data_IF_557705583434
#
_entry.id   IF_557705583434
#
_cell.length_a   1.000
_cell.length_b   1.000
_cell.length_c   1.000
_cell.angle_alpha   90.00
_cell.angle_beta   90.00
_cell.angle_gamma   90.00
#
_symmetry.space_group_name_H-M   'P 1'
#
loop_
_entity.id
_entity.type
_entity.pdbx_description
1 polymer ?
#
# COMPACT_ATOMS: atom_id res chain seq x y z
N UNK A 1 19.49 -2.43 -0.67
CA UNK A 1 19.05 -1.98 0.94
C UNK A 1 17.53 -2.66 0.79
N UNK A 2 16.79 -2.62 2.17
CA UNK A 2 15.91 -3.26 2.59
C UNK A 2 14.83 -2.16 2.90
N UNK A 3 13.67 -1.93 2.42
CA UNK A 3 12.46 -0.82 3.14
C UNK A 3 12.10 -1.48 4.54
N UNK A 4 11.93 -1.16 5.35
CA UNK A 4 11.08 -1.20 6.56
C UNK A 4 9.61 -0.10 7.48
N UNK A 5 8.74 -0.83 6.98
CA UNK A 5 7.20 -0.02 7.33
C UNK A 5 7.05 -0.47 8.91
N UNK A 6 7.23 0.30 10.01
CA UNK A 6 6.77 0.34 11.15
C UNK A 6 5.59 0.64 11.51
N UNK A 7 4.56 -0.01 11.90
CA UNK A 7 3.30 -0.13 12.18
C UNK A 7 2.57 -0.37 13.49
N UNK A 8 1.36 0.11 14.46
CA UNK A 8 1.40 -0.15 15.43
C UNK A 8 0.08 -0.80 15.80
N UNK A 9 -0.69 -1.16 14.11
CA UNK A 9 -1.93 -1.88 13.96
C UNK A 9 -2.09 -3.71 15.24
N UNK A 10 -2.70 -3.81 15.64
CA UNK A 10 -3.16 -5.45 16.09
C UNK A 10 -2.85 -6.36 14.82
N UNK A 11 -3.49 -5.99 13.62
CA UNK A 11 -3.61 -7.36 12.68
C UNK A 11 -2.78 -6.48 11.62
N UNK A 12 -1.42 -7.86 11.34
CA UNK A 12 -0.94 -7.31 9.65
C UNK A 12 -1.95 -7.98 9.27
N UNK A 13 -1.32 -7.23 7.77
CA UNK A 13 -1.64 -7.75 6.59
C UNK A 13 -0.88 -9.30 6.14
N UNK A 14 -1.64 -9.95 5.38
CA UNK A 14 -1.49 -10.96 4.83
C UNK A 14 -0.25 -11.63 3.90
N UNK A 15 0.58 -12.43 4.07
CA UNK A 15 1.84 -12.13 3.27
C UNK A 15 1.64 -11.63 1.82
N UNK A 16 0.52 -12.58 1.12
CA UNK A 16 -0.19 -12.26 -0.35
C UNK A 16 -0.28 -10.85 -0.47
N UNK A 17 -1.06 -10.18 0.48
CA UNK A 17 -1.79 -9.08 0.21
C UNK A 17 -0.04 -7.96 0.67
N UNK A 18 1.10 -8.18 1.27
CA UNK A 18 2.03 -7.86 1.67
C UNK A 18 2.94 -7.62 -0.04
N UNK A 19 2.25 -8.35 -1.08
CA UNK A 19 3.53 -8.63 -2.38
C UNK A 19 2.45 -7.29 -3.41
N UNK A 20 1.38 -7.17 -3.05
CA UNK A 20 0.77 -6.02 -3.39
C UNK A 20 0.65 -4.77 -2.67
N UNK A 21 1.00 -4.63 -1.58
CA UNK A 21 0.94 -3.85 -0.88
C UNK A 21 1.52 -1.90 -1.39
N UNK A 22 0.74 -1.06 -1.70
CA UNK A 22 0.77 0.21 -2.29
C UNK A 22 2.08 0.83 -1.32
N UNK A 23 1.91 1.11 -0.72
CA UNK A 23 2.81 1.85 0.45
C UNK A 23 4.20 0.78 0.23
N UNK A 24 4.41 -0.02 0.10
CA UNK A 24 5.72 -0.38 0.19
C UNK A 24 6.57 -0.79 -1.08
N UNK A 25 5.97 -0.82 -2.24
CA UNK A 25 6.11 -0.41 -3.95
C UNK A 25 6.11 0.33 -4.12
N UNK A 26 5.65 1.52 -3.31
CA UNK A 26 6.20 3.31 -3.49
C UNK A 26 7.31 3.67 -3.24
N UNK A 27 7.18 3.11 -1.88
CA UNK A 27 9.18 3.20 -1.17
C UNK A 27 10.13 2.04 -2.03
N UNK A 28 9.83 1.32 -2.22
CA UNK A 28 10.60 0.33 -3.41
C UNK A 28 10.90 0.85 -4.46
N UNK A 29 10.03 1.54 -5.30
CA UNK A 29 10.07 2.42 -6.13
C UNK A 29 10.82 4.01 -6.30
N UNK A 30 10.63 4.38 -5.55
CA UNK A 30 11.44 5.47 -4.97
C UNK A 30 12.77 5.39 -5.17
N UNK A 31 13.46 4.21 -4.12
CA UNK A 31 14.64 3.74 -4.18
C UNK A 31 15.51 3.44 -5.33
N UNK A 32 14.65 2.81 -6.17
CA UNK A 32 14.63 2.00 -7.99
C UNK A 32 15.07 3.47 -8.45
N UNK A 33 14.38 4.37 -8.08
CA UNK A 33 14.24 5.58 -8.92
C UNK A 33 15.26 6.96 -8.37
N UNK A 34 16.72 6.29 -7.55
CA UNK A 34 17.73 6.85 -6.72
C UNK A 34 17.03 7.83 -5.97
N UNK A 35 16.15 7.90 -5.01
CA UNK A 35 16.04 8.74 -4.23
C UNK A 35 16.84 8.70 -2.72
N UNK A 36 17.93 7.74 -2.83
CA UNK A 36 19.19 6.97 -2.11
C UNK A 36 20.09 7.64 -2.62
N UNK A 37 21.39 8.11 -2.23
CA UNK A 37 22.27 8.89 -2.38
C UNK A 37 23.16 8.01 -3.27
N UNK A 38 23.24 6.09 -2.82
CA UNK A 38 24.36 5.43 -2.89
C UNK A 38 23.69 4.38 -4.21
N UNK A 39 23.00 4.68 -5.12
CA UNK A 39 22.63 3.93 -6.32
C UNK A 39 21.79 2.38 -5.53
N UNK A 40 21.53 2.66 -4.80
CA UNK A 40 20.56 1.14 -3.64
C UNK A 40 20.03 0.57 -4.85
N UNK A 41 19.67 -0.72 -5.19
CA UNK A 41 18.81 -1.47 -5.49
C UNK A 41 17.89 -2.10 -4.93
N UNK A 42 16.90 -1.74 -4.82
CA UNK A 42 15.68 -2.45 -3.60
C UNK A 42 15.68 -3.98 -3.12
N UNK A 43 15.78 -4.32 -2.30
CA UNK A 43 16.03 -5.91 -1.73
C UNK A 43 15.12 -6.32 -1.40
N UNK A 44 13.78 -5.84 -1.28
CA UNK A 44 12.67 -6.60 -1.05
C UNK A 44 12.08 -5.50 0.37
N UNK A 45 10.74 -5.71 1.10
CA UNK A 45 10.45 -4.58 1.64
C UNK A 45 9.65 -5.61 3.48
N UNK A 46 9.67 -4.67 4.25
CA UNK A 46 9.20 -5.58 5.07
C UNK A 46 8.36 -4.29 6.23
N UNK A 47 7.22 -5.62 6.81
CA UNK A 47 6.20 -4.65 7.89
C UNK A 47 6.49 -5.49 9.14
N UNK A 48 6.74 -4.03 9.84
CA UNK A 48 6.77 -5.09 11.16
C UNK A 48 5.86 -4.26 12.41
N UNK A 49 4.96 -4.77 12.31
CA UNK A 49 3.81 -4.38 14.07
C UNK A 49 4.35 -4.47 15.60
N UNK A 50 4.18 -3.81 15.78
CA UNK A 50 5.45 -3.42 17.39
C UNK A 50 3.72 -3.54 17.91
N UNK A 51 2.37 -3.77 17.46
CA UNK A 51 0.91 -3.87 18.49
C UNK A 51 0.83 -5.66 18.83
N UNK A 52 1.55 -6.40 17.82
CA UNK A 52 1.16 -7.63 17.75
C UNK A 52 2.09 -8.40 19.06
N UNK A 53 1.53 -9.50 20.13
CA UNK A 53 3.33 -9.69 20.81
C UNK A 53 3.60 -11.08 19.71
N UNK A 54 5.10 -11.51 20.68
CA UNK A 54 5.85 -12.28 19.84
C UNK A 54 6.81 -11.85 18.72
N UNK A 55 7.83 -12.41 18.90
CA UNK A 55 8.87 -12.09 18.32
C UNK A 55 9.43 -12.72 16.70
N UNK A 56 7.81 -13.08 16.16
CA UNK A 56 7.97 -13.40 14.71
C UNK A 56 6.43 -13.06 13.91
N UNK A 57 5.14 -12.97 15.03
CA UNK A 57 4.30 -12.60 14.88
C UNK A 57 3.90 -11.68 14.16
N UNK A 58 4.52 -10.18 14.22
CA UNK A 58 4.23 -8.91 13.84
C UNK A 58 5.24 -8.56 12.61
N UNK A 59 6.26 -9.55 11.53
CA UNK A 59 6.45 -9.36 10.48
C UNK A 59 6.20 -9.87 9.31
N UNK A 60 5.77 -9.25 8.33
CA UNK A 60 5.67 -9.37 6.65
C UNK A 60 6.02 -8.47 6.22
N UNK A 61 6.38 -10.28 4.90
CA UNK A 61 7.64 -9.36 3.79
C UNK A 61 6.99 -9.39 2.65
N UNK A 62 7.86 -7.92 1.70
CA UNK A 62 7.03 -8.06 0.06
C UNK A 62 8.39 -8.32 -0.49
N UNK A 63 8.59 -8.85 -1.46
CA UNK A 63 9.66 -9.47 -2.36
C UNK A 63 10.55 -7.67 -2.95
N UNK A 64 11.41 -7.83 -3.73
CA UNK A 64 12.41 -6.69 -4.05
C UNK A 64 11.12 -7.05 -5.76
N UNK A 65 10.51 -5.74 -6.30
CA UNK A 65 9.62 -5.44 -7.13
C UNK A 65 10.58 -5.94 -8.62
N UNK A 66 10.21 -6.83 -9.63
CA UNK A 66 10.75 -7.02 -10.85
C UNK A 66 10.79 -5.86 -11.58
N UNK A 67 11.45 -5.67 -12.52
CA UNK A 67 11.67 -4.37 -13.52
C UNK A 67 9.78 -4.08 -14.40
N UNK A 68 8.92 -5.06 -14.63
CA UNK A 68 7.52 -5.38 -15.10
C UNK A 68 6.96 -4.94 -14.31
N UNK A 69 7.02 -5.08 -12.73
CA UNK A 69 6.20 -4.76 -11.76
C UNK A 69 6.34 -3.23 -11.55
N UNK A 70 8.07 -2.79 -11.73
CA UNK A 70 8.42 -1.18 -11.51
C UNK A 70 7.81 -0.72 -12.48
N UNK A 71 7.61 -0.57 -13.18
CA UNK A 71 7.45 -0.07 -14.53
C UNK A 71 5.73 -0.08 -14.58
N UNK A 72 4.57 -0.87 -14.05
CA UNK A 72 3.42 -1.03 -13.71
C UNK A 72 3.04 0.49 -12.56
N UNK A 73 4.09 0.46 -11.23
CA UNK A 73 3.58 1.11 -10.44
C UNK A 73 4.16 2.58 -11.09
N UNK A 74 5.49 2.32 -11.72
CA UNK A 74 5.55 3.98 -12.21
C UNK A 74 4.62 4.63 -12.84
N UNK A 75 3.89 3.96 -14.10
CA UNK A 75 2.62 4.32 -14.71
C UNK A 75 1.47 4.50 -13.98
N UNK A 76 1.11 3.91 -12.91
CA UNK A 76 0.28 3.98 -11.59
C UNK A 76 0.11 5.50 -11.13
N UNK A 77 1.73 5.85 -10.39
CA UNK A 77 1.86 7.02 -10.03
C UNK A 77 2.24 7.90 -10.75
N UNK A 78 2.26 7.97 -12.12
CA UNK A 78 2.46 8.93 -12.85
C UNK A 78 1.39 9.53 -13.46
N UNK A 79 -0.12 8.74 -13.15
CA UNK A 79 -0.81 8.85 -13.97
C UNK A 79 -1.55 10.27 -13.33
N UNK A 80 -1.39 11.36 -14.28
CA UNK A 80 -2.31 12.59 -13.71
C UNK A 80 -3.53 12.84 -13.67
N UNK A 81 -3.70 13.47 -12.18
CA UNK A 81 -5.27 13.84 -11.89
C UNK A 81 -6.25 13.89 -12.59
N UNK A 82 -6.24 14.27 -13.97
CA UNK A 82 -7.70 14.55 -15.31
C UNK A 82 -7.73 12.96 -15.86
N UNK A 83 -6.83 11.72 -15.33
CA UNK A 83 -7.29 10.77 -15.73
C UNK A 83 -7.35 9.45 -14.44
N UNK A 84 -7.43 10.40 -13.20
CA UNK A 84 -7.94 9.70 -12.33
C UNK A 84 -9.93 10.11 -12.74
N UNK A 85 -10.66 8.94 -12.36
CA UNK A 85 -11.90 9.26 -13.31
C UNK A 85 -12.33 10.54 -11.88
N UNK A 86 -12.70 11.59 -12.17
CA UNK A 86 -13.48 12.53 -11.53
C UNK A 86 -14.85 12.39 -10.73
N UNK A 87 -15.56 11.40 -11.52
CA UNK A 87 -16.80 10.79 -10.85
C UNK A 87 -16.82 9.27 -10.45
N UNK A 88 -15.43 8.76 -10.19
CA UNK A 88 -15.71 7.08 -9.66
C UNK A 88 -15.93 7.53 -8.26
N UNK A 89 -17.41 7.74 -7.57
CA UNK A 89 -17.37 6.70 -6.46
C UNK A 89 -16.18 5.55 -6.06
N UNK A 90 -15.47 5.71 -5.14
CA UNK A 90 -14.73 4.51 -4.69
C UNK A 90 -15.82 3.68 -4.60
N UNK A 91 -15.46 2.19 -5.44
CA UNK A 91 -16.37 1.24 -4.57
C UNK A 91 -16.26 0.90 -3.46
N UNK A 92 -17.32 0.51 -2.88
CA UNK A 92 -17.78 -0.07 -1.27
C UNK A 92 -16.58 -0.74 -1.15
N UNK A 93 -15.55 -1.08 -0.27
CA UNK A 93 -14.50 -1.59 0.38
C UNK A 93 -14.59 -1.81 1.97
N UNK A 94 -13.01 -2.34 2.31
CA UNK A 94 -13.30 -2.58 3.81
C UNK A 94 -12.81 -1.47 4.56
N UNK A 95 -12.16 -0.18 3.98
CA UNK A 95 -12.17 1.08 4.73
C UNK A 95 -13.35 1.44 4.96
N UNK A 96 -15.05 1.40 4.05
CA UNK A 96 -16.31 2.22 4.42
C UNK A 96 -16.44 1.78 5.68
N UNK A 97 -16.22 0.94 6.61
CA UNK A 97 -16.71 0.98 8.11
C UNK A 97 -15.81 1.99 8.85
N UNK A 98 -14.97 2.41 8.45
CA UNK A 98 -14.14 2.96 9.49
C UNK A 98 -14.10 4.83 8.93
N UNK A 99 -14.49 4.90 7.31
CA UNK A 99 -14.47 5.59 6.75
C UNK A 99 -15.55 7.04 7.31
N UNK A 100 -14.58 8.44 7.76
CA UNK A 100 -16.03 9.13 8.28
C UNK A 100 -16.68 9.99 7.67
N UNK A 101 -16.82 9.76 6.31
CA UNK A 101 -17.69 10.48 5.10
C UNK A 101 -18.17 9.10 5.33
N UNK A 102 -18.98 8.35 5.54
CA UNK A 102 -19.80 7.35 5.02
C UNK A 102 -21.13 8.15 5.30
N UNK A 103 -21.49 8.45 6.18
CA UNK A 103 -22.83 9.12 6.56
C UNK A 103 -23.20 9.96 5.18
N UNK A 104 -22.62 10.83 4.41
CA UNK A 104 -22.53 11.28 3.19
C UNK A 104 -22.28 10.91 2.42
N UNK A 105 -21.47 9.59 1.64
CA UNK A 105 -21.25 9.26 0.93
C UNK A 105 -22.39 8.48 0.00
N UNK A 106 -22.14 9.01 -1.18
CA UNK A 106 -23.53 8.52 -2.24
C UNK A 106 -22.98 6.55 -2.46
N UNK A 107 -22.02 6.45 -2.36
CA UNK A 107 -21.64 4.94 -2.66
C UNK A 107 -22.66 4.08 -1.33
N UNK A 108 -23.23 4.76 -0.52
CA UNK A 108 -24.14 3.98 0.69
C UNK A 108 -25.42 4.58 -0.01
N UNK A 109 -25.62 5.67 -0.11
CA UNK A 109 -27.16 6.17 -0.25
C UNK A 109 -28.15 5.86 -0.92
N UNK A 110 -27.94 4.05 -1.41
CA UNK A 110 -28.99 3.42 -1.98
C UNK A 110 -29.16 1.86 -1.60
N UNK A 111 -28.91 1.67 -0.33
CA UNK A 111 -28.57 0.66 0.41
C UNK A 111 -29.89 0.37 1.97
N UNK A 112 -30.74 -0.65 2.20
CA UNK A 112 -31.36 -0.69 3.09
C UNK A 112 -30.77 -0.60 4.33
N UNK A 113 -31.65 0.49 5.07
CA UNK A 113 -31.25 0.55 6.52
C UNK A 113 -31.18 -0.80 7.16
#
# INVERSE_FOLDING_TARGET
>A
MVVVDVKTGKTPVSKDDAQRHAQLALYQLAVAEGLLPHGDEPGGARLVYLGRSGLRAGRTRAGSADAGSRDEWRQLVGRPPRQWPAAVHRPVNDGCPHCPMRPGCPAHAGGPR
#
